data_IF_369872310521
#
_entry.id   IF_369872310521
#
_cell.length_a   1.000
_cell.length_b   1.000
_cell.length_c   1.000
_cell.angle_alpha   90.00
_cell.angle_beta   90.00
_cell.angle_gamma   90.00
#
_symmetry.space_group_name_H-M   'P 1'
#
loop_
_entity.id
_entity.type
_entity.pdbx_description
1 polymer ?
#
# COMPACT_ATOMS: atom_id res chain seq x y z
N UNK A 1 6.11 26.99 9.07
CA UNK A 1 7.40 26.85 8.82
C UNK A 1 8.03 26.91 10.41
N UNK A 2 8.35 25.63 10.64
CA UNK A 2 8.89 24.96 11.87
C UNK A 2 10.53 25.60 11.69
N UNK A 3 10.58 26.59 13.09
CA UNK A 3 12.13 26.86 13.30
C UNK A 3 12.49 25.56 13.75
N UNK A 4 13.69 24.96 12.63
CA UNK A 4 14.47 24.04 13.10
C UNK A 4 15.46 24.52 14.30
N UNK A 5 15.29 23.53 15.31
CA UNK A 5 16.47 23.85 16.10
C UNK A 5 18.22 23.83 15.91
N UNK A 6 18.22 23.20 14.64
CA UNK A 6 19.49 23.22 14.38
C UNK A 6 20.03 24.29 13.87
N UNK A 7 21.60 24.76 13.69
CA UNK A 7 22.73 25.18 13.37
C UNK A 7 22.24 25.92 11.55
N UNK A 8 21.54 27.67 11.65
CA UNK A 8 21.42 27.87 10.69
C UNK A 8 22.51 27.65 9.87
N UNK A 9 22.12 27.75 8.28
CA UNK A 9 22.99 28.11 6.90
C UNK A 9 24.02 29.06 7.27
N UNK A 10 23.68 30.04 7.35
CA UNK A 10 24.35 31.24 7.62
C UNK A 10 25.23 31.15 8.51
N UNK A 11 25.23 30.74 9.96
CA UNK A 11 26.06 30.34 10.87
C UNK A 11 27.39 29.29 10.08
N UNK A 12 26.68 28.04 9.51
CA UNK A 12 27.64 27.43 8.65
C UNK A 12 28.21 27.86 7.78
N UNK A 13 28.00 28.96 7.05
CA UNK A 13 28.49 29.49 6.25
C UNK A 13 29.81 30.67 6.55
N UNK A 14 29.11 31.52 7.77
CA UNK A 14 30.04 32.48 8.02
C UNK A 14 31.73 31.23 8.80
N UNK A 15 31.27 30.08 9.32
CA UNK A 15 32.24 29.58 9.95
C UNK A 15 33.17 28.98 8.63
N UNK A 16 32.75 28.98 7.37
CA UNK A 16 33.57 27.89 6.29
C UNK A 16 34.71 29.15 5.58
N UNK A 17 33.82 30.94 5.51
CA UNK A 17 34.71 31.80 5.54
C UNK A 17 35.59 32.13 6.31
N UNK A 18 35.75 31.84 7.54
CA UNK A 18 36.50 31.93 8.64
C UNK A 18 37.64 30.70 8.60
N UNK A 19 37.32 29.34 8.17
CA UNK A 19 38.00 28.23 7.75
C UNK A 19 39.16 28.34 6.61
N UNK A 20 38.03 29.31 5.52
CA UNK A 20 39.10 29.59 4.33
C UNK A 20 39.01 30.40 3.66
N UNK A 21 39.37 31.48 4.25
CA UNK A 21 39.46 33.12 4.08
C UNK A 21 39.65 33.42 2.40
N UNK A 22 38.41 34.31 2.25
CA UNK A 22 38.96 34.71 0.56
C UNK A 22 38.29 33.67 -0.51
N UNK A 23 38.26 32.49 -0.46
CA UNK A 23 37.38 31.21 -0.88
C UNK A 23 35.81 31.25 -0.73
N UNK A 24 35.13 32.16 -0.36
CA UNK A 24 33.59 32.04 -0.84
C UNK A 24 33.27 33.62 -0.57
N UNK A 25 32.72 33.69 -0.87
CA UNK A 25 32.01 35.82 -0.85
C UNK A 25 30.96 35.85 -0.47
N UNK A 26 30.37 37.04 -0.16
CA UNK A 26 28.99 36.80 0.39
C UNK A 26 28.27 36.74 -0.50
N UNK A 27 28.07 36.92 -1.88
CA UNK A 27 27.09 36.94 -3.27
C UNK A 27 26.94 35.46 -2.74
N UNK A 28 27.62 34.53 -2.11
CA UNK A 28 27.53 32.91 -2.81
C UNK A 28 26.76 32.60 -1.38
N UNK A 29 25.82 33.33 -0.48
CA UNK A 29 25.29 33.05 0.48
C UNK A 29 23.95 32.05 0.30
N UNK A 30 23.56 32.78 -0.85
CA UNK A 30 21.92 32.50 -1.27
C UNK A 30 22.22 30.69 -2.40
N UNK A 31 23.15 30.68 -2.84
CA UNK A 31 23.60 29.37 -3.33
C UNK A 31 23.86 28.63 -2.47
N UNK A 32 24.69 28.93 -1.65
CA UNK A 32 25.06 27.87 -0.17
C UNK A 32 23.63 27.38 0.64
N UNK A 33 22.57 28.42 0.82
CA UNK A 33 21.32 28.16 1.37
C UNK A 33 20.22 27.25 0.67
N UNK A 34 20.61 27.39 -0.30
CA UNK A 34 19.84 26.51 -1.31
C UNK A 34 20.14 24.72 -1.51
N UNK A 35 21.67 25.22 -1.53
CA UNK A 35 22.51 23.57 -1.20
C UNK A 35 22.02 23.06 -0.09
N UNK A 36 22.05 23.03 0.78
CA UNK A 36 21.97 23.31 2.39
C UNK A 36 20.51 22.61 2.95
N UNK A 37 19.08 23.84 2.11
CA UNK A 37 18.09 23.06 1.89
C UNK A 37 17.58 21.64 1.39
N UNK A 38 18.38 21.51 -0.11
CA UNK A 38 18.76 19.94 -0.82
C UNK A 38 19.13 18.95 -0.45
N UNK A 39 20.02 19.70 0.58
CA UNK A 39 20.58 18.30 1.46
C UNK A 39 20.02 18.39 2.96
N UNK A 40 19.62 18.67 3.22
CA UNK A 40 18.36 18.68 4.35
C UNK A 40 17.03 18.19 3.99
N UNK A 41 16.99 18.31 3.10
CA UNK A 41 15.35 17.06 2.33
C UNK A 41 16.00 15.41 1.61
N UNK A 42 17.31 15.40 1.67
CA UNK A 42 17.79 14.44 1.25
C UNK A 42 18.02 13.54 2.12
N UNK A 43 19.14 14.06 3.12
CA UNK A 43 20.17 13.33 3.90
C UNK A 43 19.66 13.99 5.56
N UNK A 44 19.03 15.07 5.49
CA UNK A 44 18.05 15.43 6.70
C UNK A 44 17.50 14.16 7.74
N UNK A 45 17.16 14.14 8.60
CA UNK A 45 16.67 13.35 9.21
C UNK A 45 14.84 12.88 8.76
N UNK A 46 14.26 12.12 8.29
CA UNK A 46 13.21 11.66 7.70
C UNK A 46 11.94 12.31 8.22
N UNK A 47 11.43 13.32 7.74
CA UNK A 47 10.09 13.65 7.97
C UNK A 47 8.73 12.49 7.68
N UNK A 48 8.54 12.71 9.07
CA UNK A 48 7.61 12.14 9.29
C UNK A 48 6.37 12.39 8.00
N UNK A 49 5.67 11.54 7.45
CA UNK A 49 4.97 12.05 6.26
C UNK A 49 3.65 10.79 6.26
N UNK A 50 2.47 11.69 6.47
CA UNK A 50 1.67 10.35 6.24
C UNK A 50 0.25 11.05 5.51
N UNK A 51 0.12 10.31 4.38
CA UNK A 51 -1.42 10.09 3.96
C UNK A 51 -2.34 9.51 4.56
N UNK A 52 -3.30 10.57 4.77
CA UNK A 52 -4.94 10.46 5.11
C UNK A 52 -5.33 8.95 3.99
N UNK A 53 -5.49 7.88 4.90
CA UNK A 53 -6.80 7.16 3.66
C UNK A 53 -8.12 7.05 3.52
N UNK A 54 -8.40 8.53 3.32
CA UNK A 54 -10.41 8.65 3.36
C UNK A 54 -11.00 7.48 2.87
N UNK A 55 -11.29 6.91 3.34
CA UNK A 55 -12.52 5.93 3.35
C UNK A 55 -13.89 6.44 2.80
N UNK A 56 -14.76 6.36 1.85
CA UNK A 56 -15.96 7.28 1.43
C UNK A 56 -17.06 6.23 1.44
N UNK A 57 -18.07 5.95 2.02
CA UNK A 57 -19.26 5.17 1.82
C UNK A 57 -19.70 4.55 0.69
N UNK A 58 -19.50 3.55 0.41
CA UNK A 58 -20.54 3.10 -1.10
C UNK A 58 -18.93 3.53 -2.29
N UNK A 59 -18.10 3.86 -1.42
CA UNK A 59 -16.80 4.02 -3.03
C UNK A 59 -16.28 3.31 -3.16
N UNK A 60 -15.55 2.44 -2.28
CA UNK A 60 -14.66 1.34 -2.76
C UNK A 60 -14.92 -0.11 -2.27
N UNK A 61 -14.71 -1.13 -2.48
CA UNK A 61 -14.71 -2.20 -1.81
C UNK A 61 -13.23 -2.62 -2.71
N UNK A 62 -13.00 -3.61 -1.45
CA UNK A 62 -11.88 -4.80 -1.85
C UNK A 62 -12.04 -6.08 -2.01
N UNK A 63 -11.24 -7.12 -2.79
CA UNK A 63 -11.15 -8.14 -2.32
C UNK A 63 -10.26 -9.04 -2.57
N UNK A 64 -10.10 -10.35 -1.93
CA UNK A 64 -8.68 -10.80 -1.87
C UNK A 64 -8.89 -12.54 -1.90
N UNK A 65 -8.06 -13.44 -2.25
CA UNK A 65 -8.28 -14.57 -2.29
C UNK A 65 -7.14 -15.56 -0.87
N UNK A 66 -7.66 -15.85 -0.20
CA UNK A 66 -6.43 -16.65 0.86
C UNK A 66 -6.52 -17.98 0.99
N UNK A 67 -5.30 -19.05 1.26
CA UNK A 67 -5.29 -20.07 1.05
C UNK A 67 -5.62 -20.93 2.70
N UNK A 68 -6.54 -21.49 2.53
CA UNK A 68 -6.78 -21.88 4.35
C UNK A 68 -6.13 -23.04 3.96
N UNK A 69 -4.98 -23.89 3.68
CA UNK A 69 -4.52 -25.32 3.41
C UNK A 69 -3.38 -24.90 5.04
N UNK A 70 -3.56 -24.08 5.25
CA UNK A 70 -2.55 -23.87 6.83
C UNK A 70 -3.74 -24.40 7.84
N UNK A 71 -5.03 -24.44 8.05
CA UNK A 71 -6.10 -24.56 8.89
C UNK A 71 -6.14 -25.89 9.12
N UNK A 72 -5.52 -26.80 7.72
CA UNK A 72 -6.53 -28.42 8.10
C UNK A 72 -7.68 -28.79 8.08
N UNK A 73 -8.37 -27.74 7.46
CA UNK A 73 -10.18 -28.02 7.98
C UNK A 73 -10.23 -29.11 7.28
N UNK A 74 -10.96 -30.38 8.10
CA UNK A 74 -11.60 -31.34 7.67
C UNK A 74 -13.42 -31.61 7.78
N UNK A 75 -13.63 -31.79 6.52
CA UNK A 75 -15.66 -32.44 6.60
C UNK A 75 -15.74 -33.62 6.46
N UNK A 76 -16.12 -34.31 7.35
CA UNK A 76 -16.67 -36.12 7.39
C UNK A 76 -15.53 -36.85 7.80
N UNK A 77 -14.42 -35.93 8.05
CA UNK A 77 -13.03 -36.67 8.42
C UNK A 77 -11.98 -36.64 7.04
N UNK A 78 -12.45 -36.18 6.01
CA UNK A 78 -11.22 -35.89 4.84
C UNK A 78 -11.13 -34.37 4.66
N UNK A 79 -9.75 -34.31 4.37
CA UNK A 79 -9.03 -32.74 4.12
C UNK A 79 -10.48 -31.88 3.08
N UNK A 80 -9.99 -30.78 3.44
CA UNK A 80 -10.89 -29.97 2.70
C UNK A 80 -9.99 -28.86 2.38
N UNK A 81 -8.91 -29.33 1.54
CA UNK A 81 -8.21 -28.22 0.73
C UNK A 81 -8.99 -27.11 -0.12
N UNK A 82 -9.06 -25.80 0.74
CA UNK A 82 -9.81 -24.75 -0.51
C UNK A 82 -9.27 -23.28 -0.18
N UNK A 83 -9.59 -22.46 -0.81
CA UNK A 83 -9.40 -20.77 -0.74
C UNK A 83 -10.67 -20.40 -0.50
N UNK A 84 -10.20 -18.74 0.27
CA UNK A 84 -11.74 -17.97 0.44
C UNK A 84 -11.52 -16.99 -0.25
N UNK A 85 -12.61 -16.72 -1.30
CA UNK A 85 -12.15 -15.35 -1.65
C UNK A 85 -13.55 -14.69 -0.35
N UNK A 86 -12.80 -13.21 -0.12
CA UNK A 86 -13.21 -12.48 0.75
C UNK A 86 -13.13 -11.09 0.67
N UNK A 87 -14.38 -10.58 0.61
CA UNK A 87 -14.91 -9.17 0.23
C UNK A 87 -15.30 -7.85 1.14
N UNK A 88 -14.33 -7.57 1.23
CA UNK A 88 -14.17 -6.13 1.79
C UNK A 88 -15.30 -5.00 1.52
N UNK A 89 -15.91 -3.89 2.26
CA UNK A 89 -16.00 -2.14 1.96
C UNK A 89 -15.07 -1.74 2.81
N UNK A 90 -14.38 -0.78 1.87
CA UNK A 90 -13.07 -0.15 2.95
C UNK A 90 -13.54 1.01 3.92
N UNK A 91 -14.65 1.03 3.75
CA UNK A 91 -15.28 2.38 5.27
C UNK A 91 -16.12 1.54 6.03
N UNK A 92 -17.17 0.37 6.25
CA UNK A 92 -17.44 -0.03 7.04
C UNK A 92 -17.01 -1.16 7.43
N UNK A 93 -15.91 -1.59 7.17
CA UNK A 93 -15.41 -3.40 7.71
C UNK A 93 -15.94 -4.25 7.28
N UNK A 94 -17.68 -4.10 6.52
CA UNK A 94 -18.47 -4.90 6.17
C UNK A 94 -17.66 -5.66 4.87
N UNK A 95 -17.92 -7.38 5.65
CA UNK A 95 -17.06 -8.67 4.96
C UNK A 95 -18.18 -9.68 4.75
N UNK A 96 -17.73 -10.73 3.50
CA UNK A 96 -17.95 -11.58 3.45
C UNK A 96 -16.85 -12.19 2.42
N UNK A 97 -17.36 -13.51 3.01
CA UNK A 97 -16.58 -15.14 2.36
C UNK A 97 -17.37 -15.85 1.17
N UNK A 98 -16.78 -16.33 0.69
CA UNK A 98 -17.01 -17.46 -0.65
C UNK A 98 -15.99 -18.39 -0.59
N UNK A 99 -16.44 -20.05 -0.19
CA UNK A 99 -15.60 -20.63 -0.72
C UNK A 99 -15.25 -20.94 -1.89
N UNK A 100 -13.86 -21.33 -2.60
CA UNK A 100 -13.64 -21.41 -3.90
C UNK A 100 -12.11 -22.30 -3.80
N UNK A 101 -12.16 -22.86 -5.37
CA UNK A 101 -11.50 -24.23 -5.20
C UNK A 101 -9.85 -23.53 -5.72
N UNK A 102 -10.09 -22.67 -6.71
CA UNK A 102 -9.06 -21.99 -7.69
C UNK A 102 -9.11 -20.10 -7.73
N UNK A 103 -7.96 -19.92 -7.51
CA UNK A 103 -7.65 -18.60 -8.04
C UNK A 103 -7.74 -18.25 -9.58
N UNK A 104 -9.42 -18.26 -10.10
CA UNK A 104 -9.99 -18.19 -11.42
C UNK A 104 -10.46 -16.90 -11.76
N UNK A 105 -11.03 -16.13 -13.01
CA UNK A 105 -11.81 -15.27 -12.95
C UNK A 105 -12.90 -15.56 -12.81
N UNK A 106 -13.53 -17.16 -13.26
CA UNK A 106 -14.63 -17.64 -12.55
C UNK A 106 -15.10 -17.77 -10.97
N UNK A 107 -14.49 -17.69 -10.19
CA UNK A 107 -14.12 -18.03 -8.64
C UNK A 107 -14.34 -16.40 -8.26
N UNK A 108 -13.71 -15.48 -8.83
CA UNK A 108 -13.75 -13.72 -9.02
C UNK A 108 -14.70 -13.68 -8.87
N UNK A 109 -15.48 -13.43 -9.97
CA UNK A 109 -16.59 -13.42 -10.89
C UNK A 109 -18.01 -13.89 -10.05
N UNK A 110 -18.13 -15.49 -9.30
CA UNK A 110 -19.15 -15.70 -8.66
C UNK A 110 -19.09 -14.99 -7.12
N UNK A 111 -17.59 -15.03 -6.69
CA UNK A 111 -17.32 -14.32 -4.95
C UNK A 111 -18.10 -13.18 -4.81
N UNK A 112 -17.61 -12.02 -6.02
CA UNK A 112 -18.26 -10.70 -6.14
C UNK A 112 -19.54 -10.78 -5.98
N UNK A 113 -20.05 -11.52 -7.16
CA UNK A 113 -21.81 -11.60 -7.22
C UNK A 113 -22.24 -11.76 -6.47
N UNK A 114 -22.31 -13.04 -5.33
CA UNK A 114 -22.18 -13.53 -3.85
C UNK A 114 -22.34 -12.24 -2.87
N UNK A 115 -21.45 -11.48 -3.03
CA UNK A 115 -20.95 -10.96 -2.05
C UNK A 115 -21.83 -9.40 -2.24
N UNK A 116 -21.84 -9.05 -3.59
CA UNK A 116 -22.99 -7.43 -3.85
C UNK A 116 -24.26 -8.21 -3.89
N UNK A 117 -25.24 -8.90 -3.84
CA UNK A 117 -26.28 -10.21 -3.48
C UNK A 117 -26.58 -9.65 -1.92
N UNK A 118 -25.70 -10.21 -1.30
CA UNK A 118 -25.20 -10.22 0.04
C UNK A 118 -25.79 -8.66 1.14
N UNK A 119 -25.20 -8.13 0.62
CA UNK A 119 -24.87 -6.61 0.67
C UNK A 119 -25.93 -5.87 0.62
N UNK A 120 -26.50 -6.38 -0.46
CA UNK A 120 -27.62 -5.53 -1.36
C UNK A 120 -27.85 -4.16 -2.15
N UNK A 121 -26.06 -3.80 -2.41
CA UNK A 121 -25.71 -3.03 -3.31
C UNK A 121 -24.75 -3.40 -3.62
N UNK A 122 -24.34 -1.99 -4.72
CA UNK A 122 -23.14 -2.22 -5.56
C UNK A 122 -22.22 -1.15 -5.06
N UNK A 123 -21.01 -0.94 -4.58
CA UNK A 123 -19.80 0.02 -4.81
C UNK A 123 -19.70 0.81 -5.87
N UNK A 124 -19.23 2.51 -5.97
CA UNK A 124 -18.82 2.44 -7.64
C UNK A 124 -17.39 1.72 -7.89
N UNK A 125 -16.63 1.37 -7.31
CA UNK A 125 -15.45 0.76 -7.21
C UNK A 125 -14.95 -0.27 -6.29
N UNK A 126 -14.51 -1.34 -7.48
CA UNK A 126 -13.98 -2.88 -6.59
C UNK A 126 -12.74 -3.04 -7.13
N UNK A 127 -11.42 -2.91 -5.83
CA UNK A 127 -10.71 -3.28 -5.77
C UNK A 127 -9.68 -4.79 -5.77
N UNK A 128 -9.09 -5.16 -6.87
CA UNK A 128 -8.39 -6.46 -6.61
C UNK A 128 -6.69 -6.30 -6.89
N UNK A 129 -6.25 -6.51 -6.46
CA UNK A 129 -4.38 -6.83 -6.75
C UNK A 129 -4.41 -7.45 -7.84
N UNK A 130 -3.31 -7.49 -8.56
CA UNK A 130 -3.29 -8.16 -9.89
C UNK A 130 -3.48 -9.70 -9.84
N UNK A 131 -4.45 -9.67 -10.83
CA UNK A 131 -4.41 -10.80 -11.14
C UNK A 131 -3.35 -11.56 -12.26
N UNK A 132 -2.32 -11.55 -11.88
CA UNK A 132 -0.90 -12.25 -11.88
C UNK A 132 -2.00 -14.11 -12.67
N UNK A 133 -2.69 -14.41 -11.92
CA UNK A 133 -3.44 -15.66 -12.17
C UNK A 133 -4.59 -15.68 -13.41
N UNK A 134 -5.11 -14.52 -14.46
CA UNK A 134 -6.02 -14.75 -14.64
C UNK A 134 -5.66 -15.13 -16.48
N UNK A 135 -4.82 -15.56 -16.17
CA UNK A 135 -3.97 -16.41 -17.39
C UNK A 135 -3.67 -17.90 -17.33
N UNK A 136 -4.03 -18.57 -16.72
CA UNK A 136 -4.39 -20.20 -16.67
C UNK A 136 -5.22 -20.59 -17.13
N UNK A 137 -5.05 -20.97 -18.47
CA UNK A 137 -5.78 -21.81 -18.90
C UNK A 137 -6.35 -23.06 -18.53
N UNK A 138 -7.95 -23.44 -18.42
CA UNK A 138 -8.05 -25.23 -17.92
C UNK A 138 -7.55 -25.81 -18.31
N UNK A 139 -6.50 -26.33 -17.36
CA UNK A 139 -5.29 -27.65 -17.67
C UNK A 139 -4.57 -27.96 -17.02
N UNK A 140 -4.06 -27.08 -16.43
CA UNK A 140 -2.92 -26.89 -15.41
C UNK A 140 -3.35 -27.25 -14.29
N UNK A 141 -2.74 -28.45 -13.68
CA UNK A 141 -2.82 -28.57 -12.14
C UNK A 141 -1.87 -27.60 -11.38
N UNK A 142 -2.82 -26.90 -10.29
CA UNK A 142 -1.74 -26.04 -9.57
C UNK A 142 -1.38 -27.00 -8.68
N UNK A 143 0.06 -27.06 -8.70
CA UNK A 143 1.18 -27.42 -7.51
C UNK A 143 1.31 -26.42 -6.70
N UNK A 144 0.62 -26.68 -5.49
CA UNK A 144 0.91 -25.87 -4.17
C UNK A 144 2.20 -25.96 -3.84
N UNK A 145 3.45 -25.39 -3.53
CA UNK A 145 4.52 -25.48 -2.77
C UNK A 145 4.46 -24.68 -1.28
#
# INVERSE_FOLDING_TARGET
METNEGLEAKTLFAHFQRIYPGSFEDGQLRTFQCRVKTWRGTEGPGREVYFPQVHVPGRLSQSDFTDMSKLQISIGGQSFDHLIYHFVLTYSNWETGTVCFSESFESLSAGLQKSLWKLGGVPEQHQTDRLSAAVNKPGCPVKFV
#
